data_IF_187084814514
#
_entry.id   IF_187084814514
#
_cell.length_a   1.000
_cell.length_b   1.000
_cell.length_c   1.000
_cell.angle_alpha   90.00
_cell.angle_beta   90.00
_cell.angle_gamma   90.00
#
_symmetry.space_group_name_H-M   'P 1'
#
loop_
_entity.id
_entity.type
_entity.pdbx_description
1 polymer ?
#
# COMPACT_ATOMS: atom_id res chain seq x y z
N UNK A 1 0.17 35.32 -7.37
CA UNK A 1 1.77 34.44 -8.55
C UNK A 1 2.41 33.68 -8.45
N UNK A 2 3.40 33.74 -7.03
CA UNK A 2 4.03 32.45 -6.43
C UNK A 2 3.76 31.54 -5.70
N UNK A 3 2.47 31.12 -5.58
CA UNK A 3 1.90 29.98 -5.18
C UNK A 3 1.48 29.39 -6.67
N UNK A 4 1.25 29.56 -7.52
CA UNK A 4 0.84 28.80 -8.54
C UNK A 4 2.07 28.19 -9.17
N UNK A 5 3.06 29.18 -9.50
CA UNK A 5 4.34 28.67 -9.90
C UNK A 5 4.85 27.12 -9.43
N UNK A 6 5.04 27.94 -7.92
CA UNK A 6 5.50 26.32 -7.22
C UNK A 6 4.91 25.03 -6.87
N UNK A 7 3.45 24.88 -7.05
CA UNK A 7 2.39 24.04 -7.15
C UNK A 7 2.93 23.22 -8.89
N UNK A 8 3.50 24.23 -10.14
CA UNK A 8 3.52 23.26 -11.23
C UNK A 8 4.77 22.68 -10.88
N UNK A 9 6.18 23.64 -10.18
CA UNK A 9 7.39 22.79 -10.06
C UNK A 9 7.53 21.40 -9.01
N UNK A 10 6.55 21.16 -8.37
CA UNK A 10 6.58 20.17 -7.44
C UNK A 10 5.60 18.84 -8.45
N UNK A 11 4.65 19.43 -9.05
CA UNK A 11 3.74 18.81 -9.91
C UNK A 11 4.94 18.23 -11.28
N UNK A 12 5.83 19.14 -11.25
CA UNK A 12 7.27 18.57 -12.28
C UNK A 12 7.58 17.73 -12.00
N UNK A 13 8.59 17.90 -10.99
CA UNK A 13 9.32 17.56 -10.09
C UNK A 13 8.86 15.71 -10.33
N UNK A 14 7.49 15.86 -9.43
CA UNK A 14 7.01 14.42 -9.38
C UNK A 14 6.59 13.22 -10.76
N UNK A 15 6.08 14.05 -11.80
CA UNK A 15 6.55 13.37 -12.96
C UNK A 15 7.50 13.14 -13.66
N UNK A 16 8.42 13.79 -13.70
CA UNK A 16 9.90 13.51 -14.05
C UNK A 16 10.45 12.25 -12.66
N UNK A 17 10.08 12.40 -11.42
CA UNK A 17 10.26 10.69 -10.70
C UNK A 17 9.27 9.64 -11.14
N UNK A 18 8.43 9.66 -11.30
CA UNK A 18 7.62 8.50 -12.61
C UNK A 18 7.58 8.00 -13.90
N UNK A 19 8.27 9.37 -14.25
CA UNK A 19 8.72 8.61 -15.84
C UNK A 19 9.62 7.62 -15.23
N UNK A 20 10.98 8.58 -14.88
CA UNK A 20 12.41 7.84 -14.44
C UNK A 20 12.32 6.49 -13.86
N UNK A 21 11.22 6.35 -12.87
CA UNK A 21 10.93 4.84 -12.45
C UNK A 21 10.51 4.15 -13.33
N UNK A 22 9.41 4.46 -14.42
CA UNK A 22 9.57 3.55 -15.41
C UNK A 22 10.32 3.19 -16.35
N UNK A 23 10.83 4.29 -16.89
CA UNK A 23 12.43 4.38 -17.57
C UNK A 23 13.01 3.29 -16.90
N UNK A 24 13.70 3.30 -15.58
CA UNK A 24 14.57 2.15 -15.10
C UNK A 24 13.85 0.66 -14.86
N UNK A 25 12.41 0.36 -14.67
CA UNK A 25 11.81 -0.79 -14.56
C UNK A 25 11.69 -1.26 -16.67
N UNK A 26 11.28 -0.52 -17.35
CA UNK A 26 11.86 -1.25 -18.61
C UNK A 26 13.32 -1.27 -19.42
N UNK A 27 14.02 -0.21 -19.18
CA UNK A 27 15.41 -0.48 -19.34
C UNK A 27 16.16 -1.92 -18.49
N UNK A 28 15.45 -2.62 -17.20
CA UNK A 28 15.33 -3.75 -17.03
C UNK A 28 14.98 -4.84 -18.24
N UNK A 29 13.94 -4.71 -18.20
CA UNK A 29 12.55 -5.27 -19.02
C UNK A 29 13.82 -5.88 -19.91
N UNK A 30 14.33 -4.43 -21.05
CA UNK A 30 15.02 -5.19 -21.97
C UNK A 30 16.59 -5.69 -21.75
N UNK A 31 16.94 -5.41 -20.65
CA UNK A 31 18.19 -6.16 -20.40
C UNK A 31 18.04 -7.62 -20.13
N UNK A 32 17.23 -8.22 -19.11
CA UNK A 32 16.65 -9.48 -19.53
C UNK A 32 16.19 -9.57 -20.53
N UNK A 33 15.58 -9.30 -21.30
CA UNK A 33 15.09 -9.80 -22.48
C UNK A 33 16.08 -10.30 -23.75
N UNK A 34 17.11 -9.26 -23.35
CA UNK A 34 18.14 -9.35 -24.13
C UNK A 34 19.54 -10.91 -23.52
N UNK A 35 19.30 -10.53 -22.44
CA UNK A 35 20.06 -11.99 -21.92
C UNK A 35 19.78 -13.74 -22.08
N UNK A 36 18.14 -13.36 -22.42
CA UNK A 36 17.11 -14.83 -22.14
C UNK A 36 17.73 -15.08 -23.61
N UNK A 37 17.25 -13.66 -24.96
CA UNK A 37 18.00 -14.27 -26.32
C UNK A 37 19.55 -14.75 -26.15
N UNK A 38 20.13 -14.32 -25.43
CA UNK A 38 21.63 -15.00 -25.56
C UNK A 38 22.08 -16.21 -24.87
N UNK A 39 21.20 -16.74 -24.32
CA UNK A 39 21.37 -17.87 -23.82
C UNK A 39 19.87 -18.74 -23.88
N UNK A 40 19.25 -18.89 -24.69
CA UNK A 40 18.30 -19.69 -25.16
C UNK A 40 18.49 -21.17 -24.57
N UNK A 41 19.21 -21.78 -25.02
CA UNK A 41 19.87 -23.11 -24.61
C UNK A 41 19.53 -23.62 -22.99
N UNK A 42 19.62 -22.04 -22.23
CA UNK A 42 19.77 -22.76 -20.41
C UNK A 42 18.68 -22.42 -19.79
N UNK A 43 17.70 -23.51 -19.45
CA UNK A 43 16.38 -23.84 -19.11
C UNK A 43 16.14 -23.00 -17.91
N UNK A 44 17.22 -22.88 -16.71
CA UNK A 44 17.02 -22.14 -15.36
C UNK A 44 17.25 -20.86 -15.78
N UNK A 45 18.47 -20.19 -16.69
CA UNK A 45 18.70 -18.73 -16.44
C UNK A 45 17.45 -18.26 -17.25
N UNK A 46 16.55 -18.85 -18.37
CA UNK A 46 15.47 -18.42 -18.94
C UNK A 46 14.36 -18.26 -17.49
N UNK A 47 14.27 -19.42 -16.55
CA UNK A 47 13.52 -18.98 -15.57
C UNK A 47 13.86 -17.88 -15.00
N UNK A 48 15.03 -17.57 -14.63
CA UNK A 48 15.14 -16.32 -13.37
C UNK A 48 15.11 -14.94 -14.30
N UNK A 49 15.52 -15.20 -15.31
CA UNK A 49 15.16 -13.93 -16.05
C UNK A 49 13.82 -13.33 -16.41
N UNK A 50 13.18 -14.37 -16.61
CA UNK A 50 11.50 -14.23 -16.84
C UNK A 50 10.84 -13.77 -15.85
N UNK A 51 11.43 -14.23 -14.53
CA UNK A 51 11.04 -13.63 -13.04
C UNK A 51 11.13 -12.52 -12.66
N UNK A 52 12.24 -11.84 -13.69
CA UNK A 52 12.49 -10.48 -13.39
C UNK A 52 11.53 -9.73 -14.25
N UNK A 53 11.54 -9.87 -15.25
CA UNK A 53 10.66 -9.53 -16.49
C UNK A 53 9.28 -9.12 -15.69
N UNK A 54 8.64 -10.21 -15.13
CA UNK A 54 7.43 -10.28 -14.97
C UNK A 54 7.27 -9.43 -13.63
N UNK A 55 8.19 -8.98 -12.87
CA UNK A 55 8.40 -8.10 -11.75
C UNK A 55 8.83 -6.86 -11.87
N UNK A 56 9.16 -6.47 -12.69
CA UNK A 56 9.22 -5.00 -13.55
C UNK A 56 8.08 -4.64 -14.16
N UNK A 57 7.49 -6.16 -15.09
CA UNK A 57 6.60 -5.52 -15.22
C UNK A 57 4.96 -5.19 -14.83
N UNK A 58 4.98 -6.06 -13.40
CA UNK A 58 3.88 -5.34 -12.23
C UNK A 58 4.49 -4.25 -11.83
N UNK A 59 5.54 -3.52 -11.56
CA UNK A 59 6.07 -2.50 -11.23
C UNK A 59 5.47 -1.16 -12.06
N UNK A 60 5.69 -1.30 -12.98
CA UNK A 60 5.26 -0.51 -13.95
C UNK A 60 3.33 -0.64 -13.99
N UNK A 61 3.00 -1.61 -13.88
CA UNK A 61 1.57 -1.36 -14.08
C UNK A 61 1.32 -0.80 -12.58
N UNK A 62 1.60 -1.04 -11.53
CA UNK A 62 1.51 -0.51 -10.08
C UNK A 62 1.45 0.74 -9.67
N UNK A 63 2.77 1.87 -11.02
CA UNK A 63 2.97 2.97 -10.91
C UNK A 63 2.18 3.69 -11.67
N UNK A 64 1.65 3.14 -12.63
CA UNK A 64 0.45 3.60 -13.68
C UNK A 64 -0.55 4.14 -12.75
N UNK A 65 -1.06 2.56 -11.99
CA UNK A 65 -2.42 2.80 -11.11
C UNK A 65 -2.24 3.74 -10.48
N UNK A 66 -1.24 3.94 -9.43
CA UNK A 66 -0.97 5.04 -8.96
C UNK A 66 -0.93 6.58 -9.11
N UNK A 67 -0.34 6.82 -10.21
CA UNK A 67 -0.33 7.71 -11.17
C UNK A 67 -1.91 8.00 -11.48
N UNK A 68 -2.57 7.49 -11.95
CA UNK A 68 -4.11 7.79 -12.30
C UNK A 68 -4.97 7.66 -10.94
N UNK A 69 -4.77 7.53 -10.10
CA UNK A 69 -5.45 7.99 -8.64
C UNK A 69 -4.91 8.98 -8.49
N UNK A 70 -3.57 9.28 -7.81
CA UNK A 70 -2.97 10.74 -7.62
C UNK A 70 -3.74 11.57 -8.60
N UNK A 71 -3.70 11.67 -9.91
CA UNK A 71 -4.07 12.51 -10.65
C UNK A 71 -6.06 12.81 -10.59
N UNK A 72 -7.24 11.89 -9.95
CA UNK A 72 -7.72 12.31 -9.69
C UNK A 72 -8.39 12.71 -8.01
N UNK A 73 -7.31 12.28 -7.40
CA UNK A 73 -7.02 13.08 -6.05
C UNK A 73 -7.07 14.95 -5.78
N UNK A 74 -6.12 14.68 -6.95
CA UNK A 74 -5.54 16.36 -7.33
C UNK A 74 -6.28 17.24 -7.74
N UNK A 75 -7.13 16.80 -9.34
CA UNK A 75 -8.14 17.43 -9.62
C UNK A 75 -9.48 17.34 -9.04
N UNK A 76 -9.86 16.78 -7.57
CA UNK A 76 -10.97 16.16 -7.17
C UNK A 76 -12.22 15.77 -8.03
N UNK A 77 -11.37 14.82 -8.96
CA UNK A 77 -12.20 13.97 -9.55
C UNK A 77 -12.55 12.76 -9.38
N UNK A 78 -12.12 12.29 -8.20
CA UNK A 78 -12.12 10.36 -7.48
C UNK A 78 -13.89 10.11 -7.05
N UNK A 79 -14.14 9.97 -8.38
CA UNK A 79 -15.27 9.52 -7.80
C UNK A 79 -15.02 7.65 -7.61
N UNK A 80 -16.00 7.26 -6.30
CA UNK A 80 -16.08 5.97 -6.02
C UNK A 80 -17.57 5.08 -6.77
N UNK A 81 -17.31 4.06 -7.29
CA UNK A 81 -18.34 2.88 -7.77
C UNK A 81 -18.12 2.09 -6.61
N UNK A 82 -19.14 1.76 -5.71
CA UNK A 82 -19.12 1.45 -4.39
C UNK A 82 -20.22 0.06 -5.05
N UNK A 83 -19.96 -1.36 -4.22
CA UNK A 83 -20.18 -2.22 -4.19
C UNK A 83 -19.81 -3.02 -2.97
N UNK A 84 -20.65 -4.29 -2.61
CA UNK A 84 -20.75 -4.58 -1.56
C UNK A 84 -19.48 -6.22 -1.83
N UNK A 85 -18.64 -6.15 -0.81
CA UNK A 85 -17.04 -6.67 -1.35
C UNK A 85 -16.96 -7.08 0.18
N UNK A 86 -15.76 -8.14 -0.19
CA UNK A 86 -15.54 -8.93 1.16
C UNK A 86 -14.17 -8.21 0.81
N UNK A 87 -13.87 -8.15 1.80
CA UNK A 87 -12.52 -7.23 2.48
C UNK A 87 -11.16 -8.12 2.27
N UNK A 88 -11.47 -9.21 2.80
CA UNK A 88 -10.85 -10.86 3.45
C UNK A 88 -9.92 -11.14 1.89
N UNK A 89 -11.08 -11.32 1.28
CA UNK A 89 -10.90 -11.58 -0.74
C UNK A 89 -9.88 -10.74 -1.17
N UNK A 90 -10.12 -9.37 -0.89
CA UNK A 90 -9.46 -8.48 -1.34
C UNK A 90 -7.90 -8.40 -1.28
N UNK A 91 -7.97 -8.60 0.50
CA UNK A 91 -6.80 -8.53 1.12
C UNK A 91 -5.98 -9.88 0.37
N UNK A 92 -6.39 -10.80 0.48
CA UNK A 92 -5.48 -12.39 0.00
C UNK A 92 -5.30 -12.19 -1.78
N UNK A 93 -5.93 -11.46 -2.03
CA UNK A 93 -5.85 -11.64 -3.62
C UNK A 93 -4.39 -10.80 -3.99
N UNK A 94 -4.24 -9.65 -2.93
CA UNK A 94 -3.28 -8.03 -2.74
C UNK A 94 -2.11 -9.45 -2.48
N UNK A 95 -2.19 -10.15 -1.53
CA UNK A 95 -1.32 -10.39 -0.65
C UNK A 95 -0.25 -11.30 -1.49
N UNK A 96 -1.53 -12.53 -2.50
CA UNK A 96 -0.95 -12.99 -3.57
C UNK A 96 -0.21 -12.73 -4.73
N UNK A 97 -0.77 -11.51 -5.37
CA UNK A 97 0.15 -10.81 -6.25
C UNK A 97 1.26 -9.90 -5.73
N UNK A 98 1.85 -9.91 -4.98
CA UNK A 98 3.31 -8.94 -4.32
C UNK A 98 4.01 -10.15 -3.62
N UNK A 99 3.47 -11.52 -3.33
CA UNK A 99 4.18 -12.75 -3.05
C UNK A 99 5.69 -12.80 -3.80
N UNK A 100 5.42 -12.81 -4.93
CA UNK A 100 6.66 -12.89 -5.52
C UNK A 100 7.85 -11.63 -5.65
N UNK A 101 7.05 -10.73 -5.63
CA UNK A 101 7.91 -9.19 -5.25
C UNK A 101 8.32 -9.19 -3.73
N UNK A 102 7.86 -9.41 -2.75
CA UNK A 102 8.49 -9.77 -1.40
C UNK A 102 9.24 -10.79 -1.57
N UNK A 103 9.06 -12.05 -2.11
CA UNK A 103 10.22 -12.89 -1.85
C UNK A 103 11.28 -12.99 -2.73
N UNK A 104 11.29 -11.68 -3.38
CA UNK A 104 12.55 -11.31 -4.01
C UNK A 104 13.48 -10.82 -3.35
N UNK A 105 13.20 -9.59 -1.94
CA UNK A 105 13.89 -10.06 -0.61
C UNK A 105 13.81 -10.64 0.59
N UNK A 106 13.58 -11.50 -0.02
CA UNK A 106 12.75 -12.94 1.15
C UNK A 106 11.87 -12.61 2.25
N UNK A 107 11.24 -11.46 1.95
CA UNK A 107 10.33 -10.98 2.76
C UNK A 107 8.94 -11.87 3.37
N UNK A 108 8.66 -12.33 3.99
CA UNK A 108 7.53 -13.41 3.66
C UNK A 108 5.77 -12.69 4.52
N UNK A 109 4.76 -12.77 4.09
CA UNK A 109 3.87 -12.74 4.53
C UNK A 109 3.24 -13.75 5.00
N UNK A 110 2.85 -13.08 6.84
CA UNK A 110 1.98 -14.07 7.75
C UNK A 110 0.56 -13.56 7.97
N UNK A 111 -0.31 -14.65 8.22
CA UNK A 111 -1.45 -14.03 8.80
C UNK A 111 -1.60 -14.63 9.98
N UNK A 112 -1.68 -13.76 10.84
CA UNK A 112 -1.91 -13.94 12.47
C UNK A 112 -3.26 -13.72 12.74
N UNK A 113 -4.25 -15.15 12.53
CA UNK A 113 -5.48 -14.80 12.75
C UNK A 113 -5.33 -15.76 14.37
N UNK A 114 -5.97 -15.47 15.50
CA UNK A 114 -6.13 -15.34 16.68
C UNK A 114 -6.87 -16.52 16.61
N UNK A 115 -6.06 -17.93 16.70
CA UNK A 115 -6.23 -19.37 16.69
C UNK A 115 -7.19 -19.93 17.29
N UNK A 116 -8.49 -18.74 18.23
CA UNK A 116 -9.65 -19.19 18.75
C UNK A 116 -10.74 -19.11 17.85
N UNK A 117 -10.83 -17.91 17.08
CA UNK A 117 -12.02 -18.13 15.98
C UNK A 117 -12.15 -18.95 14.83
N UNK A 118 -12.83 -20.43 14.99
CA UNK A 118 -13.24 -20.91 13.89
C UNK A 118 -13.94 -20.14 13.08
N UNK A 119 -15.01 -19.35 13.78
CA UNK A 119 -15.59 -18.54 12.17
C UNK A 119 -14.55 -17.13 11.53
N UNK A 120 -14.35 -18.12 10.42
CA UNK A 120 -14.13 -16.87 9.37
C UNK A 120 -15.28 -15.91 9.07
N UNK A 121 -14.90 -15.04 9.73
CA UNK A 121 -15.65 -13.47 9.71
C UNK A 121 -15.51 -12.90 8.05
N UNK A 122 -16.80 -13.06 7.31
CA UNK A 122 -16.87 -12.32 5.88
C UNK A 122 -16.94 -10.84 6.47
N UNK A 123 -16.04 -10.31 6.38
CA UNK A 123 -16.13 -8.88 6.66
C UNK A 123 -16.98 -7.58 5.13
N UNK A 124 -17.97 -8.17 5.13
CA UNK A 124 -18.49 -7.69 3.60
C UNK A 124 -19.13 -5.87 4.05
N UNK A 125 -18.28 -5.28 3.09
CA UNK A 125 -18.77 -3.81 3.11
C UNK A 125 -18.47 -3.05 1.73
N UNK A 126 -19.23 -1.94 1.65
CA UNK A 126 -19.33 -1.11 0.77
C UNK A 126 -18.43 -0.20 0.23
N UNK A 127 -17.61 -0.79 -0.51
CA UNK A 127 -16.31 -0.06 -1.19
C UNK A 127 -16.33 -0.40 -2.60
N UNK A 128 -15.26 0.88 -3.37
CA UNK A 128 -14.57 0.57 -4.56
C UNK A 128 -13.77 -0.06 -4.78
N UNK A 129 -13.85 -1.81 -5.12
CA UNK A 129 -13.21 -2.54 -4.79
C UNK A 129 -11.50 -2.21 -5.58
N UNK A 130 -11.82 -1.70 -6.78
CA UNK A 130 -10.75 -1.19 -6.99
C UNK A 130 -9.34 -0.19 -6.86
N UNK A 131 -10.20 0.57 -6.09
CA UNK A 131 -9.61 2.09 -5.37
C UNK A 131 -9.20 1.17 -4.22
N UNK A 132 -9.74 0.12 -3.74
CA UNK A 132 -8.84 -0.13 -2.42
C UNK A 132 -7.80 -1.19 -2.43
N UNK A 133 -8.41 -2.08 -4.00
CA UNK A 133 -7.43 -2.62 -4.10
C UNK A 133 -6.00 -1.99 -4.68
N UNK A 134 -5.53 -0.76 -5.20
CA UNK A 134 -5.03 0.31 -5.48
C UNK A 134 -4.31 0.75 -4.33
N UNK A 135 -5.27 0.78 -3.21
CA UNK A 135 -5.08 1.89 -2.16
C UNK A 135 -3.66 0.59 -1.34
N UNK A 136 -4.47 -0.63 -0.83
CA UNK A 136 -3.47 -1.59 -0.44
C UNK A 136 -2.67 -2.29 -1.09
N UNK A 137 -2.74 -2.14 -2.24
CA UNK A 137 -0.96 -2.08 -3.04
C UNK A 137 -0.35 -1.28 -2.90
N UNK A 138 -0.51 0.18 -3.02
CA UNK A 138 0.25 1.55 -2.43
C UNK A 138 1.04 1.19 -1.18
N UNK A 139 0.03 0.51 0.02
CA UNK A 139 0.56 0.16 1.02
C UNK A 139 2.40 -1.01 1.28
N UNK A 140 1.57 -2.42 0.60
CA UNK A 140 2.65 -3.29 -0.13
C UNK A 140 3.90 -2.27 -0.92
N UNK A 141 3.86 -1.44 -1.36
CA UNK A 141 4.85 -1.38 -2.52
C UNK A 141 5.51 -0.48 -1.45
N UNK A 142 5.03 0.49 -0.26
CA UNK A 142 5.81 0.97 0.84
C UNK A 142 6.56 0.30 1.24
N UNK A 143 5.98 -0.96 1.98
CA UNK A 143 6.41 -2.10 2.78
C UNK A 143 7.28 -2.30 2.02
N UNK A 144 7.84 -2.67 0.60
CA UNK A 144 8.82 -3.68 -0.41
C UNK A 144 9.62 -2.84 -0.31
N UNK A 145 9.62 -1.13 -0.48
CA UNK A 145 10.82 -0.24 -0.19
C UNK A 145 11.39 -0.17 0.74
N UNK A 146 10.51 0.06 1.93
CA UNK A 146 10.97 0.18 3.48
C UNK A 146 11.37 -1.35 4.33
N UNK A 147 10.78 -2.39 4.01
CA UNK A 147 11.25 -3.52 4.69
C UNK A 147 12.06 -3.98 4.83
N UNK A 148 13.03 -4.38 5.70
CA UNK A 148 14.78 -5.35 5.94
C UNK A 148 14.25 -6.28 5.39
N UNK A 149 15.36 -6.93 4.32
CA UNK A 149 15.95 -8.24 3.75
C UNK A 149 15.53 -9.05 5.28
N UNK A 150 14.99 -10.55 4.35
CA UNK A 150 14.57 -11.63 5.46
C UNK A 150 13.95 -11.09 6.17
N UNK A 151 13.01 -10.77 6.63
CA UNK A 151 12.24 -9.94 7.54
C UNK A 151 10.41 -11.00 7.02
N UNK A 152 9.81 -10.57 8.04
CA UNK A 152 8.27 -10.82 8.02
C UNK A 152 6.99 -9.85 7.56
N UNK A 153 6.11 -9.69 7.16
CA UNK A 153 5.21 -8.71 7.07
C UNK A 153 3.98 -9.80 7.65
N UNK A 154 3.49 -8.82 8.75
CA UNK A 154 2.41 -10.05 9.39
C UNK A 154 1.20 -8.99 9.29
N UNK A 155 -0.18 -10.13 8.86
CA UNK A 155 -1.35 -8.89 8.35
C UNK A 155 -2.36 -9.68 9.66
N UNK A 156 -3.40 -9.02 10.67
CA UNK A 156 -4.12 -9.40 11.27
C UNK A 156 -5.82 -8.36 11.23
N UNK A 157 -6.66 -8.98 11.19
CA UNK A 157 -8.02 -8.82 11.44
C UNK A 157 -8.65 -8.56 12.48
N UNK A 158 -9.39 -7.33 13.06
CA UNK A 158 -10.06 -7.71 14.29
C UNK A 158 -11.35 -7.07 13.89
N UNK A 159 -12.58 -7.05 14.34
CA UNK A 159 -13.83 -5.84 14.31
C UNK A 159 -13.65 -5.05 15.57
N UNK A 160 -14.01 -3.72 15.15
CA UNK A 160 -13.55 -2.34 15.98
C UNK A 160 -15.33 -2.06 16.63
N UNK A 161 -15.85 -2.24 17.85
CA UNK A 161 -16.82 -1.14 18.02
C UNK A 161 -16.99 -0.11 18.39
N UNK A 162 -17.67 0.53 18.27
CA UNK A 162 -17.75 2.14 18.57
C UNK A 162 -17.82 2.50 20.05
N UNK A 163 -18.40 1.24 21.42
CA UNK A 163 -18.14 1.72 22.22
C UNK A 163 -16.49 1.55 22.60
N UNK A 164 -15.30 1.10 21.88
CA UNK A 164 -14.41 1.26 22.53
C UNK A 164 -13.57 2.53 22.73
N UNK A 165 -14.36 3.44 23.03
CA UNK A 165 -14.00 4.66 23.14
C UNK A 165 -12.39 5.05 23.77
N UNK A 166 -11.89 4.62 24.40
CA UNK A 166 -10.48 4.49 24.98
C UNK A 166 -9.51 4.09 23.74
N UNK A 167 -10.09 3.51 22.31
CA UNK A 167 -9.49 2.94 21.36
C UNK A 167 -9.32 4.29 20.23
N UNK A 168 -10.68 4.89 20.38
CA UNK A 168 -10.62 6.33 19.51
C UNK A 168 -9.91 7.30 20.09
N UNK A 169 -9.79 7.25 21.10
CA UNK A 169 -9.29 8.42 21.79
C UNK A 169 -7.56 8.40 21.74
N UNK A 170 -7.01 7.25 22.31
CA UNK A 170 -5.72 7.02 22.37
C UNK A 170 -5.28 6.70 20.81
N UNK A 171 -6.24 6.82 19.58
CA UNK A 171 -5.30 6.77 18.31
C UNK A 171 -6.37 8.11 17.44
N UNK A 172 -6.59 9.17 18.37
CA UNK A 172 -6.45 10.06 17.96
C UNK A 172 -7.70 10.26 16.71
N UNK A 173 -8.70 9.35 16.38
CA UNK A 173 -9.82 9.05 15.77
C UNK A 173 -11.18 10.24 15.92
N UNK A 174 -11.19 10.65 14.85
CA UNK A 174 -12.31 11.38 15.26
C UNK A 174 -13.65 11.15 14.86
N UNK A 175 -14.80 11.52 15.70
CA UNK A 175 -16.22 11.18 15.77
C UNK A 175 -16.91 10.49 14.91
N UNK A 176 -16.43 10.49 13.09
CA UNK A 176 -16.99 9.66 12.21
C UNK A 176 -17.07 8.58 12.18
N UNK A 177 -17.03 7.72 12.65
CA UNK A 177 -16.34 6.23 12.47
C UNK A 177 -18.13 6.07 12.60
N UNK A 178 -18.73 4.54 11.90
CA UNK A 178 -19.69 4.33 11.77
C UNK A 178 -19.76 2.74 12.81
N UNK A 179 -21.13 2.65 13.71
CA UNK A 179 -21.28 1.95 14.47
C UNK A 179 -19.95 0.37 14.50
N UNK A 180 -19.73 0.32 13.60
CA UNK A 180 -19.25 -1.03 13.45
C UNK A 180 -17.74 -1.00 12.86
N UNK A 181 -16.34 -1.20 12.58
CA UNK A 181 -15.54 -1.12 12.16
C UNK A 181 -14.39 -2.22 11.97
N UNK A 182 -13.86 -2.55 10.45
CA UNK A 182 -12.73 -3.33 10.43
C UNK A 182 -11.54 -2.88 11.14
N UNK A 183 -10.75 -3.20 11.71
CA UNK A 183 -9.33 -3.01 11.97
C UNK A 183 -8.45 -3.79 11.37
N UNK A 184 -7.49 -3.60 10.44
CA UNK A 184 -6.75 -4.69 9.89
C UNK A 184 -5.30 -3.49 9.81
N UNK A 185 -4.52 -4.59 10.49
CA UNK A 185 -3.26 -4.12 10.74
C UNK A 185 -1.93 -5.21 10.25
N UNK A 186 -0.83 -4.30 9.16
CA UNK A 186 0.22 -4.78 8.94
C UNK A 186 1.26 -4.09 9.50
N UNK A 187 1.77 -5.25 10.23
CA UNK A 187 3.02 -5.18 10.85
C UNK A 187 4.32 -5.80 10.31
N UNK A 188 5.76 -4.71 9.85
CA UNK A 188 6.59 -5.29 9.47
C UNK A 188 8.23 -4.27 9.72
N UNK A 189 8.83 -5.31 9.85
CA UNK A 189 10.74 -4.79 10.02
C UNK A 189 11.00 -3.74 9.11
N UNK A 190 11.36 -2.64 9.56
CA UNK A 190 11.38 -1.35 8.77
C UNK A 190 13.00 -1.15 8.66
N UNK A 191 13.41 -0.47 7.86
CA UNK A 191 14.71 0.49 8.35
C UNK A 191 13.75 1.78 8.88
N UNK A 192 15.35 2.59 9.50
CA UNK A 192 14.77 3.82 10.42
C UNK A 192 13.69 4.35 9.51
N UNK A 193 12.72 5.34 9.97
CA UNK A 193 11.89 6.47 9.44
C UNK A 193 11.85 7.52 10.43
N UNK A 194 12.83 8.50 10.14
CA UNK A 194 12.57 9.80 11.67
C UNK A 194 10.95 9.94 11.74
N UNK A 195 10.65 10.09 12.54
CA UNK A 195 9.46 10.67 13.68
C UNK A 195 8.43 11.30 12.97
N UNK A 196 9.37 12.34 12.22
CA UNK A 196 9.04 13.86 12.31
C UNK A 196 8.25 13.56 10.74
N UNK A 197 9.17 12.39 9.75
CA UNK A 197 8.46 12.06 8.36
C UNK A 197 7.03 11.35 8.93
N UNK A 198 7.09 10.34 9.80
CA UNK A 198 5.80 9.10 9.85
C UNK A 198 4.47 10.13 9.97
N UNK A 199 4.45 11.59 10.84
CA UNK A 199 3.76 12.27 10.57
C UNK A 199 3.30 12.82 9.38
N UNK A 200 4.03 13.13 8.66
CA UNK A 200 3.78 13.72 7.36
C UNK A 200 3.89 12.46 5.67
N UNK A 201 4.22 11.19 6.04
CA UNK A 201 3.45 10.82 5.30
C UNK A 201 2.58 10.49 4.43
N UNK A 202 1.15 10.61 5.39
CA UNK A 202 -0.19 10.68 4.56
C UNK A 202 -0.48 11.73 4.52
N UNK A 203 -0.06 13.48 4.76
CA UNK A 203 -0.53 14.16 4.36
C UNK A 203 0.12 15.13 3.15
N UNK A 204 0.94 14.48 2.55
CA UNK A 204 1.81 15.38 1.79
C UNK A 204 2.16 14.76 0.60
N UNK A 205 2.03 15.12 -1.08
CA UNK A 205 2.33 13.89 -1.85
C UNK A 205 3.53 13.93 -2.32
N UNK A 206 4.64 15.37 -1.62
CA UNK A 206 5.74 15.36 -1.96
C UNK A 206 6.62 15.75 -0.64
N UNK A 207 7.38 14.42 -0.07
CA UNK A 207 8.47 15.20 0.85
C UNK A 207 9.92 14.61 0.77
N UNK A 208 10.94 15.93 0.52
CA UNK A 208 11.81 15.71 0.06
C UNK A 208 12.89 15.17 1.61
N UNK A 209 12.96 13.78 1.23
CA UNK A 209 14.20 13.79 2.40
C UNK A 209 14.97 12.66 1.75
N UNK A 210 16.48 13.45 1.72
CA UNK A 210 17.37 12.50 1.02
C UNK A 210 17.39 11.59 -0.16
N UNK A 211 17.02 12.75 -0.92
CA UNK A 211 16.43 12.48 -2.76
C UNK A 211 14.98 10.95 -3.14
N UNK A 212 14.55 10.51 -1.70
CA UNK A 212 14.26 9.40 -2.08
C UNK A 212 12.83 10.17 -1.95
N UNK A 213 12.28 10.90 -2.51
CA UNK A 213 10.56 11.81 -2.73
C UNK A 213 9.51 10.74 -3.28
N UNK A 214 9.98 10.08 -3.59
CA UNK A 214 9.02 8.58 -3.90
C UNK A 214 7.69 8.09 -3.22
N UNK A 215 8.38 7.53 -2.08
CA UNK A 215 7.91 7.11 -1.00
C UNK A 215 6.47 7.32 -0.51
N UNK A 216 6.71 8.58 -0.57
CA UNK A 216 5.11 9.29 0.13
C UNK A 216 3.99 9.42 -0.59
N UNK A 217 4.33 9.14 -1.93
CA UNK A 217 2.68 9.35 -3.10
C UNK A 217 2.38 8.20 -2.85
N UNK A 218 2.64 6.82 -2.55
CA UNK A 218 1.94 5.89 -1.92
C UNK A 218 0.85 6.22 -1.01
N UNK A 219 1.54 6.26 0.09
CA UNK A 219 0.53 6.55 1.29
C UNK A 219 -0.26 7.67 1.50
N UNK A 220 0.33 9.00 0.23
CA UNK A 220 -0.54 10.14 0.67
C UNK A 220 -1.77 9.44 -0.47
N UNK A 221 -1.66 8.16 -1.56
CA UNK A 221 -2.60 8.64 -2.62
C UNK A 221 -3.62 7.22 -1.59
N UNK A 222 -3.14 6.54 -1.14
CA UNK A 222 -3.84 5.18 -0.03
C UNK A 222 -4.52 5.91 0.74
N UNK A 223 -4.13 6.76 1.70
CA UNK A 223 -4.62 8.29 2.40
C UNK A 223 -6.28 8.26 1.87
N UNK A 224 -5.91 9.03 0.90
CA UNK A 224 -6.93 9.79 0.37
C UNK A 224 -8.28 9.09 0.10
N UNK A 225 -7.37 7.55 -0.75
CA UNK A 225 -8.61 6.53 -1.14
C UNK A 225 -9.24 6.14 0.46
N UNK A 226 -8.58 5.56 1.02
CA UNK A 226 -9.56 5.02 2.34
C UNK A 226 -10.17 5.75 3.04
N UNK A 227 -9.58 7.30 3.22
CA UNK A 227 -10.82 8.28 3.92
C UNK A 227 -11.74 8.70 2.86
N UNK A 228 -11.98 8.49 2.00
CA UNK A 228 -13.14 8.60 0.54
C UNK A 228 -14.00 7.65 1.06
N UNK A 229 -13.87 6.52 1.18
CA UNK A 229 -14.41 5.63 2.11
C UNK A 229 -14.47 5.26 3.44
N UNK A 230 -14.63 7.03 4.05
CA UNK A 230 -15.30 7.06 5.14
C UNK A 230 -13.96 5.71 6.06
N UNK A 231 -12.88 5.65 6.32
CA UNK A 231 -11.93 5.07 6.45
C UNK A 231 -11.15 5.67 7.29
N UNK A 232 -10.13 5.65 7.84
CA UNK A 232 -9.07 6.08 8.21
C UNK A 232 -7.42 5.13 8.12
N UNK A 233 -6.44 5.70 8.14
CA UNK A 233 -5.25 5.00 8.33
C UNK A 233 -3.93 5.78 8.77
N UNK A 234 -3.10 5.10 9.25
CA UNK A 234 -2.12 5.27 10.34
C UNK A 234 -1.09 4.75 10.55
N UNK A 235 0.18 5.21 11.26
CA UNK A 235 1.46 4.36 11.28
C UNK A 235 2.31 4.72 12.31
N UNK A 236 2.15 3.13 13.36
CA UNK A 236 2.55 3.07 14.79
C UNK A 236 3.95 2.90 14.50
N UNK A 237 4.96 2.96 15.13
CA UNK A 237 6.52 2.66 15.61
C UNK A 237 6.28 1.72 16.72
N UNK A 238 6.37 0.43 16.95
CA UNK A 238 6.96 -0.50 18.07
C UNK A 238 7.26 -0.99 17.85
N UNK A 239 7.74 -1.70 18.93
CA UNK A 239 9.30 -2.71 19.33
C UNK A 239 10.56 -1.64 19.35
N UNK A 240 10.60 -0.49 20.09
CA UNK A 240 11.93 0.39 20.02
C UNK A 240 11.64 1.01 18.67
N UNK A 241 10.75 1.08 17.96
CA UNK A 241 10.58 1.48 16.40
C UNK A 241 11.75 0.39 15.98
N UNK A 242 11.88 -0.83 15.70
CA UNK A 242 12.16 -1.75 14.92
C UNK A 242 11.14 -1.86 13.81
N UNK A 243 10.08 -1.65 14.45
CA UNK A 243 9.02 -2.39 13.79
C UNK A 243 8.10 -1.39 13.31
N UNK A 244 7.47 -1.21 11.87
CA UNK A 244 6.13 -0.92 12.47
C UNK A 244 5.33 -1.20 12.03
N UNK A 245 3.52 -0.75 12.16
CA UNK A 245 2.95 -1.14 11.80
C UNK A 245 1.40 -0.30 11.21
N UNK A 246 1.48 -0.50 10.27
CA UNK A 246 0.05 0.15 9.66
C UNK A 246 -1.10 -0.43 10.24
N UNK A 247 -2.13 0.95 10.87
CA UNK A 247 -3.21 0.64 11.03
C UNK A 247 -4.37 1.11 9.97
N UNK A 248 -5.48 0.28 9.79
CA UNK A 248 -6.17 1.12 8.49
C UNK A 248 -7.84 0.38 9.35
N UNK A 249 -8.34 1.66 9.24
CA UNK A 249 -10.14 1.32 9.54
C UNK A 249 -10.71 1.34 8.33
N UNK A 250 -12.16 0.26 8.08
CA UNK A 250 -12.77 0.47 7.30
C UNK A 250 -14.06 0.53 7.75
N UNK A 251 -15.27 0.95 7.83
CA UNK A 251 -16.62 0.65 8.27
C UNK A 251 -17.25 -0.29 7.65
N UNK A 252 -17.45 -1.05 8.05
CA UNK A 252 -18.67 -2.64 7.70
C UNK A 252 -20.02 -2.62 8.32
N UNK A 253 -20.51 -3.16 7.22
CA UNK A 253 -21.83 -3.72 7.62
C UNK A 253 -22.01 -5.26 7.69
N UNK A 254 -22.31 -4.79 9.10
CA UNK A 254 -23.08 -6.41 9.28
C UNK A 254 -24.04 -6.65 9.74
N UNK A 255 -24.03 -7.08 7.92
CA UNK A 255 -25.66 -8.24 8.01
C UNK A 255 -25.33 -9.52 8.60
N UNK A 256 -25.87 -9.49 10.20
CA UNK A 256 -25.83 -10.73 11.03
C UNK A 256 -26.54 -11.91 9.87
N UNK A 257 -26.45 -12.94 9.42
CA UNK A 257 -27.36 -13.93 8.56
C UNK A 257 -26.28 -14.94 9.81
#
# INVERSE_FOLDING_TARGET
MKKVFYINDKLKSLLSNIIYEIQNYNSTIMKYTENIQNNIDNPNYIKDNKATILRQSFLIDKTMKLFYDFSDINSNNLILNKTSEDINKIIEGITKDFEDLLLSKRIKIKFNNNENEEVKYNYITLLDKSKIENSISNIFLFIYNMAKVNSFVEISYSSIDYNDEEFLFNNGLKNNLINNNLLIEIIFESQNIPEELELKLFKTPLLTYNENSFNNLYLYTAYNIIVKHSGDIWIDAIENRNKKKFNIILPINKNYE
#
